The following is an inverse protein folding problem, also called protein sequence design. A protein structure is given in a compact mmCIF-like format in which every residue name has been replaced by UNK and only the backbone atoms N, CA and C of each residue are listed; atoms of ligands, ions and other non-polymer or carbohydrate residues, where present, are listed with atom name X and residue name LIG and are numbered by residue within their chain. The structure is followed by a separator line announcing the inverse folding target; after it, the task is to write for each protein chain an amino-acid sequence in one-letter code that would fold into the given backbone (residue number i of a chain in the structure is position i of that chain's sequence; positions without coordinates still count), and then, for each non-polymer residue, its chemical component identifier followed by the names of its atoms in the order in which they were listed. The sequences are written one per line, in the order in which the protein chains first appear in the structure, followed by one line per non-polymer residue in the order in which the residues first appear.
data_IF_835929999816
#
_entry.id   IF_835929999816
#
_cell.length_a   1.000
_cell.length_b   1.000
_cell.length_c   1.000
_cell.angle_alpha   90.00
_cell.angle_beta   90.00
_cell.angle_gamma   90.00
#
_symmetry.space_group_name_H-M   'P 1'
#
loop_
_entity.id
_entity.type
_entity.pdbx_description
1 polymer ?
#
# COMPACT_ATOMS: atom_id res chain seq x y z
N UNK A 1 4.92 -37.28 30.53
CA UNK A 1 4.46 -36.97 31.90
C UNK A 1 3.34 -35.90 31.73
N UNK A 2 2.73 -36.27 32.00
CA UNK A 2 0.84 -35.42 32.30
C UNK A 2 1.13 -34.73 33.74
N UNK A 3 0.02 -33.60 33.29
CA UNK A 3 -0.33 -32.86 34.91
C UNK A 3 -0.46 -31.28 34.74
N UNK A 4 -1.71 -30.68 34.11
CA UNK A 4 -2.82 -30.83 34.36
C UNK A 4 -3.08 -29.73 35.89
N UNK A 5 -3.87 -28.62 35.82
CA UNK A 5 -4.64 -28.08 36.90
C UNK A 5 -5.04 -26.55 36.40
N UNK A 6 -6.46 -26.14 36.26
CA UNK A 6 -7.44 -26.13 35.88
C UNK A 6 -7.78 -25.12 37.04
N UNK A 7 -8.61 -24.42 36.81
CA UNK A 7 -10.39 -23.82 37.27
C UNK A 7 -10.17 -22.66 38.11
N UNK A 8 -10.65 -21.69 38.77
CA UNK A 8 -11.66 -21.18 39.67
C UNK A 8 -12.28 -20.18 39.25
N UNK A 9 -13.39 -19.65 38.05
CA UNK A 9 -14.36 -19.50 39.25
C UNK A 9 -14.83 -18.16 39.42
N UNK A 10 -16.00 -17.60 38.72
CA UNK A 10 -17.12 -16.80 39.25
C UNK A 10 -17.30 -15.91 40.56
N UNK A 11 -17.51 -15.09 40.54
CA UNK A 11 -18.73 -14.13 40.99
C UNK A 11 -19.35 -13.24 40.30
N UNK A 12 -20.62 -13.44 40.40
CA UNK A 12 -21.35 -11.77 39.87
C UNK A 12 -22.18 -11.29 41.35
N UNK A 13 -22.49 -10.03 41.48
CA UNK A 13 -23.78 -9.40 42.54
C UNK A 13 -24.11 -8.12 42.22
N UNK A 14 -24.92 -7.76 41.19
CA UNK A 14 -26.47 -7.64 41.81
C UNK A 14 -26.84 -6.40 42.51
N UNK A 15 -27.51 -5.46 41.75
CA UNK A 15 -28.52 -4.77 42.41
C UNK A 15 -28.37 -3.30 43.58
N UNK A 16 -29.14 -2.25 42.86
CA UNK A 16 -29.44 -1.24 44.15
C UNK A 16 -30.15 -0.38 42.98
N UNK A 17 -31.17 -0.06 42.57
CA UNK A 17 -32.21 0.66 42.55
C UNK A 17 -32.30 1.36 44.03
N UNK A 18 -32.89 2.68 43.69
CA UNK A 18 -33.88 3.53 44.08
C UNK A 18 -34.04 4.96 43.65
N UNK A 19 -35.70 5.23 43.13
CA UNK A 19 -36.15 6.46 42.83
C UNK A 19 -36.41 7.58 43.69
N UNK A 20 -36.60 8.53 43.17
CA UNK A 20 -36.92 9.57 44.64
C UNK A 20 -36.94 10.77 44.06
N UNK A 21 -37.90 10.91 43.06
CA UNK A 21 -39.18 12.25 42.97
C UNK A 21 -39.28 13.18 44.08
N UNK A 22 -39.31 14.33 44.29
CA UNK A 22 -40.06 15.32 45.53
C UNK A 22 -40.43 16.41 44.05
N UNK A 23 -41.64 16.59 43.67
CA UNK A 23 -41.93 17.46 43.49
C UNK A 23 -42.33 18.48 44.95
N UNK A 24 -42.46 19.59 44.48
CA UNK A 24 -43.66 20.92 45.58
C UNK A 24 -43.70 22.11 45.01
N UNK A 25 -45.22 22.10 44.62
CA UNK A 25 -45.88 23.61 44.59
C UNK A 25 -45.71 24.02 45.66
N UNK A 26 -45.68 25.43 45.51
CA UNK A 26 -46.84 26.27 46.43
C UNK A 26 -46.75 27.85 45.72
N UNK A 27 -47.59 28.04 45.20
CA UNK A 27 -48.83 29.36 45.41
C UNK A 27 -48.47 30.63 46.10
N UNK A 28 -49.05 30.99 45.42
CA UNK A 28 -49.72 33.10 45.61
C UNK A 28 -49.86 32.73 47.24
N UNK A 29 -49.66 34.70 47.47
CA UNK A 29 -50.30 35.38 47.88
C UNK A 29 -50.10 36.68 47.73
N UNK A 30 -50.93 37.70 47.32
CA UNK A 30 -51.07 39.17 47.12
C UNK A 30 -50.38 39.79 48.86
N UNK A 31 -49.84 41.48 48.69
CA UNK A 31 -50.21 42.47 48.58
C UNK A 31 -49.56 43.68 49.10
N UNK A 32 -49.59 44.48 48.94
CA UNK A 32 -50.05 45.80 48.85
C UNK A 32 -48.90 46.77 50.00
N UNK A 33 -48.32 47.93 49.18
CA UNK A 33 -47.92 49.28 50.20
C UNK A 33 -46.50 49.56 50.04
N UNK A 34 -46.00 50.65 48.54
CA UNK A 34 -45.78 51.86 49.46
C UNK A 34 -44.05 52.23 48.96
N UNK A 35 -43.99 53.16 47.77
CA UNK A 35 -43.25 54.04 47.42
C UNK A 35 -41.76 53.90 48.20
N UNK A 36 -40.87 53.95 47.42
CA UNK A 36 -39.39 54.59 47.68
C UNK A 36 -38.70 54.43 46.38
N UNK A 37 -38.60 55.91 45.12
CA UNK A 37 -37.95 55.38 43.97
C UNK A 37 -36.58 55.96 44.31
N UNK A 38 -35.28 55.05 44.31
CA UNK A 38 -34.60 55.26 44.13
C UNK A 38 -34.07 55.02 42.82
N UNK A 39 -33.31 55.85 41.87
CA UNK A 39 -32.82 55.52 40.70
C UNK A 39 -31.53 55.47 41.09
N UNK A 40 -30.59 54.47 40.50
CA UNK A 40 -28.89 54.27 40.61
C UNK A 40 -29.19 54.31 38.54
N UNK A 41 -27.97 54.66 38.58
CA UNK A 41 -28.12 55.03 37.08
C UNK A 41 -27.61 53.56 35.72
N UNK A 42 -27.60 53.51 34.72
CA UNK A 42 -27.30 52.54 34.21
C UNK A 42 -25.63 52.30 33.72
N UNK A 43 -25.23 51.81 34.20
CA UNK A 43 -23.60 50.98 33.92
C UNK A 43 -24.08 49.58 32.59
N UNK A 44 -24.30 50.22 31.72
CA UNK A 44 -24.04 48.67 30.33
C UNK A 44 -22.71 48.79 30.50
N UNK A 45 -22.19 47.38 31.05
CA UNK A 45 -20.88 46.77 30.60
C UNK A 45 -21.39 45.85 29.08
N UNK A 46 -20.83 46.39 28.27
CA UNK A 46 -20.86 45.19 27.19
C UNK A 46 -19.64 44.12 27.58
N UNK A 47 -20.28 42.78 27.64
CA UNK A 47 -20.01 41.71 27.86
C UNK A 47 -19.19 41.57 26.35
N UNK A 48 -18.18 41.50 26.40
CA UNK A 48 -17.62 41.16 24.57
C UNK A 48 -17.07 39.08 25.19
N UNK A 49 -18.38 38.65 24.81
CA UNK A 49 -18.22 37.03 24.93
C UNK A 49 -17.12 37.10 23.59
N UNK A 50 -15.90 36.85 23.97
CA UNK A 50 -14.19 36.49 22.82
C UNK A 50 -15.00 34.86 22.13
N UNK A 51 -15.22 34.92 21.34
CA UNK A 51 -15.59 33.35 20.93
C UNK A 51 -13.98 33.06 20.45
N UNK A 52 -13.84 32.60 21.24
CA UNK A 52 -12.29 31.48 20.71
C UNK A 52 -12.67 30.47 19.96
N UNK A 53 -13.16 30.63 18.36
CA UNK A 53 -12.54 29.70 17.19
C UNK A 53 -11.42 29.42 17.16
N UNK A 54 -11.24 28.00 17.92
CA UNK A 54 -10.46 26.92 17.89
C UNK A 54 -10.19 26.99 16.59
N UNK A 55 -9.38 27.68 15.64
CA UNK A 55 -9.07 26.94 14.32
C UNK A 55 -8.72 25.78 14.06
N UNK A 56 -9.65 24.98 13.96
CA UNK A 56 -8.65 23.16 13.59
C UNK A 56 -7.88 23.32 12.82
N UNK A 57 -6.44 22.97 12.76
CA UNK A 57 -5.55 22.78 11.82
C UNK A 57 -6.48 22.86 10.46
N UNK A 58 -6.72 23.11 9.38
CA UNK A 58 -7.02 22.62 7.95
C UNK A 58 -6.18 21.96 7.40
N UNK A 59 -6.60 20.50 7.27
CA UNK A 59 -6.00 19.43 6.51
C UNK A 59 -5.35 20.51 5.51
N UNK A 60 -4.09 20.52 4.67
CA UNK A 60 -4.28 21.16 3.10
C UNK A 60 -4.69 19.68 1.99
N UNK A 61 -5.41 21.03 1.47
CA UNK A 61 -5.67 19.64 0.00
C UNK A 61 -4.59 19.61 -0.80
N UNK A 62 -4.79 18.35 -1.06
CA UNK A 62 -3.54 17.52 -1.87
C UNK A 62 -2.86 18.15 -3.59
N UNK A 63 -2.23 18.46 -3.68
CA UNK A 63 -1.90 18.91 -4.78
C UNK A 63 -1.99 18.10 -5.88
N UNK A 64 -3.12 18.70 -6.64
CA UNK A 64 -3.45 17.80 -7.71
C UNK A 64 -1.99 17.35 -8.72
N UNK A 65 -2.18 16.69 -9.83
CA UNK A 65 -1.55 16.12 -10.70
C UNK A 65 -1.89 15.67 -11.66
N UNK A 66 -1.78 14.95 -13.00
CA UNK A 66 -1.75 14.38 -14.12
C UNK A 66 -1.42 13.06 -14.12
N UNK A 67 -2.15 11.77 -14.64
CA UNK A 67 -1.47 10.81 -14.95
C UNK A 67 -2.23 10.52 -16.69
N UNK A 68 -0.73 10.29 -17.32
CA UNK A 68 -1.06 9.67 -18.73
C UNK A 68 -1.88 9.59 -19.09
N UNK A 69 -2.61 9.61 -20.68
CA UNK A 69 -3.61 9.03 -21.27
C UNK A 69 -2.80 7.46 -21.92
N UNK A 70 -1.81 7.40 -21.85
CA UNK A 70 -1.30 5.93 -22.55
C UNK A 70 0.39 5.92 -22.03
N UNK A 71 0.77 4.64 -20.42
CA UNK A 71 1.60 4.04 -20.61
C UNK A 71 2.64 3.66 -21.63
N UNK A 72 3.95 3.60 -21.61
CA UNK A 72 4.77 2.89 -22.97
C UNK A 72 4.21 1.27 -22.41
N UNK A 73 3.35 0.45 -23.57
CA UNK A 73 3.02 -0.90 -23.26
C UNK A 73 4.17 -1.86 -24.07
N UNK A 74 5.51 -1.63 -24.85
CA UNK A 74 5.99 -2.70 -24.93
C UNK A 74 5.25 -2.82 -26.81
N UNK A 75 5.91 -3.53 -27.10
CA UNK A 75 5.93 -4.00 -28.45
C UNK A 75 5.93 -5.39 -28.85
N UNK A 76 5.09 -5.86 -30.30
CA UNK A 76 4.83 -7.84 -30.17
C UNK A 76 6.62 -8.00 -30.53
N UNK A 77 7.11 -7.14 -31.18
CA UNK A 77 8.86 -7.11 -31.74
C UNK A 77 9.15 -6.19 -31.27
N UNK A 78 10.35 -6.12 -30.03
CA UNK A 78 10.73 -5.09 -29.48
C UNK A 78 12.25 -4.82 -30.35
N UNK A 79 12.74 -5.93 -30.90
CA UNK A 79 13.75 -5.36 -31.75
C UNK A 79 13.63 -4.80 -33.11
N UNK A 80 12.46 -5.14 -33.71
CA UNK A 80 11.94 -4.45 -34.73
C UNK A 80 11.00 -2.84 -34.38
N UNK A 81 11.10 -3.18 -33.52
CA UNK A 81 10.03 -1.69 -33.11
C UNK A 81 11.24 -0.78 -31.43
N UNK A 82 12.22 -0.41 -31.63
CA UNK A 82 12.75 -0.13 -30.23
C UNK A 82 12.11 0.95 -29.49
N UNK A 83 11.97 0.69 -28.62
CA UNK A 83 11.15 1.48 -27.57
C UNK A 83 12.19 2.38 -26.44
N UNK A 84 11.96 3.28 -26.10
CA UNK A 84 12.13 4.51 -24.96
C UNK A 84 12.60 3.25 -23.53
N UNK A 85 13.88 3.11 -23.52
CA UNK A 85 13.79 1.73 -22.15
C UNK A 85 13.03 2.41 -21.03
N UNK A 86 12.89 3.51 -20.23
CA UNK A 86 12.21 4.57 -19.52
C UNK A 86 11.96 5.74 -20.81
N UNK A 87 10.07 5.22 -19.86
CA UNK A 87 9.21 6.65 -20.36
C UNK A 87 9.24 7.38 -18.75
N UNK A 88 9.70 8.75 -18.55
CA UNK A 88 8.92 9.55 -17.47
C UNK A 88 7.99 10.18 -17.95
N UNK A 89 7.05 10.71 -16.89
CA UNK A 89 5.87 11.52 -16.52
C UNK A 89 5.77 11.98 -15.65
N UNK A 90 5.53 13.42 -15.66
CA UNK A 90 5.10 14.28 -14.53
C UNK A 90 3.98 14.57 -14.50
N UNK A 91 3.99 14.13 -12.84
CA UNK A 91 2.88 14.02 -12.06
C UNK A 91 2.06 15.13 -11.92
N UNK A 92 2.97 15.97 -11.14
CA UNK A 92 3.06 17.13 -10.51
C UNK A 92 4.60 17.92 -10.92
N UNK A 93 5.25 19.11 -10.45
CA UNK A 93 6.61 19.65 -10.76
C UNK A 93 7.46 18.76 -9.80
N UNK A 94 6.75 18.74 -8.28
CA UNK A 94 7.74 17.65 -7.93
C UNK A 94 7.57 16.47 -7.79
N UNK A 95 6.79 15.69 -8.84
CA UNK A 95 6.02 14.34 -8.15
C UNK A 95 5.97 13.81 -9.75
N UNK A 96 7.37 12.59 -9.67
CA UNK A 96 7.70 11.77 -11.50
C UNK A 96 7.16 10.32 -10.81
N UNK A 97 6.51 10.07 -12.11
CA UNK A 97 6.27 8.41 -12.40
C UNK A 97 7.20 7.63 -13.40
N UNK A 98 7.86 7.19 -12.90
CA UNK A 98 8.41 6.71 -13.96
C UNK A 98 8.32 5.07 -14.35
N UNK A 99 8.32 4.91 -15.42
CA UNK A 99 8.07 3.46 -16.15
C UNK A 99 9.18 2.36 -17.07
N UNK A 100 9.44 1.57 -16.39
CA UNK A 100 10.31 0.61 -17.28
C UNK A 100 9.36 0.06 -18.52
N UNK A 101 10.57 0.48 -19.85
CA UNK A 101 9.28 -0.09 -20.69
C UNK A 101 9.21 -1.44 -20.95
N UNK A 102 8.21 -2.56 -21.02
CA UNK A 102 8.32 -3.95 -21.29
C UNK A 102 9.61 -4.59 -22.19
N UNK A 103 9.10 -3.77 -23.20
CA UNK A 103 10.51 -4.31 -24.05
C UNK A 103 11.89 -4.48 -23.53
N UNK A 104 12.57 -3.77 -22.50
CA UNK A 104 13.44 -3.34 -21.13
C UNK A 104 13.44 -4.45 -20.56
N UNK A 105 12.03 -4.96 -19.77
CA UNK A 105 11.75 -5.83 -18.90
C UNK A 105 10.41 -6.09 -18.82
N UNK A 106 10.29 -7.36 -18.77
CA UNK A 106 8.69 -7.69 -19.14
C UNK A 106 7.63 -7.24 -17.65
N UNK A 107 8.48 -6.98 -16.32
CA UNK A 107 8.29 -6.76 -15.25
C UNK A 107 7.61 -5.66 -15.52
N UNK A 108 8.12 -4.99 -16.80
CA UNK A 108 7.51 -2.83 -16.87
C UNK A 108 7.12 -2.42 -15.79
N UNK A 109 8.05 -1.93 -14.49
CA UNK A 109 8.13 -1.71 -12.88
C UNK A 109 7.84 -0.41 -13.29
N UNK A 110 7.12 0.53 -12.64
CA UNK A 110 6.75 1.68 -12.09
C UNK A 110 7.51 2.08 -11.15
N UNK A 111 8.12 3.23 -10.88
CA UNK A 111 9.27 3.76 -10.11
C UNK A 111 9.22 5.26 -9.50
N UNK A 112 8.76 5.80 -8.44
CA UNK A 112 8.16 6.76 -8.27
C UNK A 112 9.27 8.09 -7.48
N UNK A 113 9.71 9.31 -7.75
CA UNK A 113 10.53 10.19 -7.57
C UNK A 113 9.79 11.31 -7.00
N UNK A 114 10.13 11.44 -5.29
CA UNK A 114 9.10 12.72 -4.94
C UNK A 114 10.22 13.38 -4.18
N UNK A 115 10.11 15.03 -4.69
CA UNK A 115 11.49 16.05 -4.49
C UNK A 115 10.41 16.61 -3.38
N UNK A 116 11.35 16.58 -2.47
CA UNK A 116 11.20 17.79 -1.43
C UNK A 116 12.16 19.11 -1.64
N UNK A 117 11.80 19.65 -0.20
CA UNK A 117 13.15 21.46 -0.59
C UNK A 117 14.62 20.84 0.27
N UNK A 118 14.84 19.21 1.15
CA UNK A 118 16.13 19.44 1.27
C UNK A 118 16.44 18.12 0.78
N UNK A 119 15.51 17.06 0.63
CA UNK A 119 15.73 16.04 0.29
C UNK A 119 14.89 15.32 -1.09
N UNK A 120 14.78 14.52 -1.90
CA UNK A 120 14.07 13.76 -2.81
C UNK A 120 14.08 12.07 -2.21
N UNK A 121 13.12 11.33 -2.42
CA UNK A 121 13.22 10.15 -2.54
C UNK A 121 12.37 9.20 -3.65
N UNK A 122 14.04 8.27 -3.80
CA UNK A 122 13.52 7.14 -5.40
C UNK A 122 12.34 6.40 -4.93
N UNK A 123 11.40 6.16 -4.80
CA UNK A 123 10.60 4.39 -4.56
C UNK A 123 11.01 3.53 -5.30
N UNK A 124 11.78 2.72 -5.23
CA UNK A 124 11.66 1.34 -5.80
C UNK A 124 12.95 1.72 -7.10
N UNK A 125 13.39 1.01 -7.46
CA UNK A 125 14.92 0.74 -8.92
C UNK A 125 14.71 0.00 -9.75
N UNK A 126 13.61 -0.78 -9.99
CA UNK A 126 12.99 -1.41 -10.78
C UNK A 126 14.07 -3.05 -10.84
N UNK A 127 13.65 -2.99 -12.54
CA UNK A 127 14.14 -4.70 -12.70
C UNK A 127 15.26 -5.10 -13.59
N UNK A 128 15.91 -3.83 -13.89
CA UNK A 128 17.37 -4.07 -14.80
C UNK A 128 18.54 -3.05 -13.85
N UNK A 129 19.72 -3.63 -14.06
CA UNK A 129 20.70 -3.00 -13.17
C UNK A 129 21.88 -2.89 -13.93
N UNK A 130 22.03 -2.70 -15.29
CA UNK A 130 22.61 -2.39 -16.86
C UNK A 130 22.24 -0.86 -16.75
N UNK A 131 23.17 0.09 -16.24
CA UNK A 131 22.43 1.52 -17.02
C UNK A 131 22.80 1.79 -18.34
N UNK A 132 23.39 1.15 -19.09
CA UNK A 132 23.01 1.06 -20.50
C UNK A 132 21.82 0.89 -20.97
N UNK A 133 21.45 -0.57 -20.57
CA UNK A 133 19.96 -0.85 -21.09
C UNK A 133 19.00 -0.20 -20.70
N UNK A 134 19.23 1.00 -18.95
CA UNK A 134 18.30 1.13 -18.10
C UNK A 134 19.13 2.48 -17.71
N UNK A 135 19.18 3.46 -18.00
CA UNK A 135 20.11 4.58 -17.76
C UNK A 135 19.17 5.46 -16.21
N UNK A 136 18.51 4.85 -15.01
CA UNK A 136 17.85 4.88 -14.36
C UNK A 136 18.01 6.50 -13.37
N UNK A 137 19.79 5.89 -13.22
CA UNK A 137 20.39 6.82 -12.07
C UNK A 137 20.63 8.45 -12.87
N UNK A 138 20.94 7.89 -14.61
CA UNK A 138 21.39 9.35 -14.63
C UNK A 138 19.93 10.19 -15.11
N UNK A 139 18.81 9.25 -15.48
CA UNK A 139 17.40 9.62 -15.89
C UNK A 139 16.63 10.49 -14.55
N UNK A 140 17.15 10.31 -13.27
CA UNK A 140 17.02 10.59 -11.86
C UNK A 140 17.30 11.58 -11.37
N UNK A 141 19.16 11.50 -11.68
CA UNK A 141 19.61 12.88 -11.71
C UNK A 141 19.48 14.27 -12.16
N UNK A 142 18.84 14.27 -13.49
CA UNK A 142 18.51 15.05 -14.89
C UNK A 142 16.92 15.77 -14.12
N UNK A 143 16.32 14.98 -13.12
CA UNK A 143 15.23 15.35 -12.46
C UNK A 143 15.38 16.25 -11.38
N UNK A 144 16.36 15.79 -10.67
CA UNK A 144 16.30 16.48 -9.42
C UNK A 144 16.91 18.25 -9.81
N UNK A 145 16.53 18.95 -8.80
CA UNK A 145 17.11 20.16 -8.32
C UNK A 145 18.53 20.55 -8.10
N UNK A 146 19.05 21.59 -8.31
CA UNK A 146 20.54 22.05 -8.12
C UNK A 146 20.15 22.62 -6.78
N UNK A 147 21.24 22.60 -5.48
CA UNK A 147 20.60 23.14 -4.21
C UNK A 147 22.00 23.44 -4.49
N UNK A 148 22.49 25.03 -4.38
CA UNK A 148 24.10 25.58 -3.66
C UNK A 148 24.94 24.50 -4.56
N UNK A 149 24.54 24.48 -6.08
CA UNK A 149 25.95 23.98 -6.96
C UNK A 149 25.75 22.22 -6.81
N UNK A 150 25.14 21.79 -6.04
CA UNK A 150 24.67 20.28 -5.81
C UNK A 150 23.78 19.80 -6.09
N UNK A 151 23.34 17.92 -6.33
CA UNK A 151 22.39 17.33 -6.99
C UNK A 151 22.03 17.74 -5.08
N UNK A 152 20.51 18.22 -5.66
CA UNK A 152 19.42 17.56 -4.17
C UNK A 152 19.90 15.70 -3.68
N UNK A 153 20.06 15.93 -1.98
CA UNK A 153 20.32 14.75 -1.78
C UNK A 153 19.40 13.80 -2.55
N UNK A 154 19.40 12.40 -2.65
CA UNK A 154 18.71 11.30 -2.66
C UNK A 154 18.76 10.25 -1.76
N UNK A 155 17.40 9.94 -1.27
CA UNK A 155 17.06 8.75 -0.52
C UNK A 155 16.67 7.52 -1.66
N UNK A 156 17.01 6.23 -1.59
CA UNK A 156 16.52 5.32 -2.37
C UNK A 156 16.38 4.77 -1.66
N UNK A 157 14.93 4.33 -1.29
CA UNK A 157 13.58 3.03 -0.77
C UNK A 157 12.88 2.52 -1.33
N UNK A 158 12.92 1.05 -0.73
CA UNK A 158 12.38 0.21 -1.62
C UNK A 158 10.75 -0.40 -0.83
N UNK A 159 9.98 -0.55 -2.01
CA UNK A 159 8.59 -0.84 -1.39
C UNK A 159 8.62 -2.67 -0.31
N UNK A 160 9.59 -3.63 -1.18
CA UNK A 160 10.19 -4.69 -0.64
C UNK A 160 11.16 -5.52 -1.29
N UNK A 161 11.49 -6.12 -0.80
CA UNK A 161 13.36 -7.18 -1.54
C UNK A 161 13.24 -7.95 -2.32
N UNK A 162 11.88 -7.79 -3.42
CA UNK A 162 12.12 -8.42 -4.97
C UNK A 162 13.19 -7.87 -5.68
N UNK A 163 13.74 -8.76 -6.38
CA UNK A 163 14.96 -8.19 -7.08
C UNK A 163 14.29 -7.38 -8.53
N UNK A 164 13.14 -7.37 -8.96
CA UNK A 164 12.54 -6.40 -9.63
C UNK A 164 12.02 -4.99 -9.38
N UNK A 165 12.24 -5.15 -7.94
CA UNK A 165 11.93 -3.82 -7.52
C UNK A 165 13.66 -2.73 -6.88
N UNK A 166 14.21 -3.52 -7.19
CA UNK A 166 15.69 -3.22 -6.56
C UNK A 166 17.25 -3.49 -7.89
N UNK A 167 16.61 -4.14 -8.48
CA UNK A 167 17.76 -4.52 -9.85
C UNK A 167 18.70 -3.19 -9.80
N UNK A 168 18.10 -2.32 -9.78
CA UNK A 168 19.09 -0.97 -9.61
C UNK A 168 19.69 -0.28 -9.26
N UNK A 169 19.62 -0.88 -8.19
CA UNK A 169 20.67 -0.55 -6.95
C UNK A 169 22.06 -0.08 -7.17
N UNK A 170 22.84 -0.68 -7.84
CA UNK A 170 24.48 -0.73 -8.17
C UNK A 170 24.08 0.79 -8.76
N UNK A 171 23.53 1.38 -9.42
CA UNK A 171 23.03 2.50 -10.23
C UNK A 171 23.14 3.86 -8.79
N UNK A 172 22.72 3.60 -8.17
CA UNK A 172 22.97 4.39 -6.96
C UNK A 172 24.17 4.13 -6.13
N UNK A 173 25.03 3.46 -5.83
CA UNK A 173 25.62 2.86 -4.34
C UNK A 173 26.78 3.96 -4.14
N UNK A 174 27.53 4.54 -5.33
CA UNK A 174 28.75 5.41 -5.16
C UNK A 174 28.26 6.56 -5.62
N UNK A 175 26.67 6.99 -5.61
CA UNK A 175 26.68 8.14 -6.07
C UNK A 175 26.56 9.50 -4.72
N UNK A 176 27.72 10.29 -5.29
CA UNK A 176 27.43 11.37 -3.78
C UNK A 176 25.86 11.87 -3.75
N UNK A 177 25.51 12.24 -2.21
CA UNK A 177 24.77 12.46 -1.17
C UNK A 177 23.31 11.56 -1.48
N UNK A 178 23.47 10.42 -1.92
CA UNK A 178 22.52 9.51 -1.70
C UNK A 178 22.99 8.09 -0.85
N UNK A 179 21.81 7.84 -0.15
CA UNK A 179 21.74 6.63 0.54
C UNK A 179 20.80 5.84 0.08
N UNK A 180 20.86 4.78 0.10
CA UNK A 180 19.98 2.95 -0.33
C UNK A 180 19.87 2.35 0.95
N UNK A 181 18.46 2.37 1.08
CA UNK A 181 18.01 1.84 2.37
C UNK A 181 18.24 0.47 2.56
N UNK A 182 18.54 -0.38 2.96
CA UNK A 182 18.54 -1.75 3.20
C UNK A 182 17.74 -2.50 2.92
N UNK A 183 17.43 -3.98 2.30
CA UNK A 183 16.38 -4.07 1.50
C UNK A 183 16.11 -5.58 2.31
N UNK A 184 16.67 -5.93 3.73
CA UNK A 184 16.50 -7.09 4.84
C UNK A 184 15.43 -6.43 5.34
N UNK A 185 14.98 -7.65 6.27
CA UNK A 185 13.80 -7.21 7.03
C UNK A 185 14.37 -6.27 8.21
N UNK A 186 15.50 -6.79 8.61
CA UNK A 186 16.73 -6.19 9.76
C UNK A 186 16.79 -4.75 9.44
N UNK A 187 17.38 -4.46 8.54
CA UNK A 187 17.86 -3.38 7.77
C UNK A 187 17.07 -2.60 7.55
N UNK A 188 15.53 -2.97 7.34
CA UNK A 188 14.15 -1.87 6.99
C UNK A 188 13.49 -1.27 8.47
N UNK A 189 13.59 -2.80 9.13
CA UNK A 189 13.11 -2.39 10.61
C UNK A 189 14.08 -1.17 11.50
N UNK A 190 15.30 -1.49 10.99
CA UNK A 190 16.54 -0.43 12.31
C UNK A 190 16.47 0.95 11.67
N UNK A 191 16.35 1.06 9.69
CA UNK A 191 16.21 1.86 9.37
C UNK A 191 15.11 3.10 9.46
N UNK A 192 13.73 2.20 9.57
CA UNK A 192 12.50 3.12 9.86
C UNK A 192 12.41 3.46 11.20
N UNK A 193 13.22 2.55 12.02
CA UNK A 193 12.86 2.37 13.64
C UNK A 193 11.72 2.07 14.15
N UNK A 194 11.23 0.99 13.30
CA UNK A 194 9.88 -0.04 13.85
C UNK A 194 10.64 -0.73 14.52
N UNK A 195 9.98 -0.76 16.10
CA UNK A 195 11.05 -1.74 17.16
C UNK A 195 9.19 -2.48 17.22
N UNK A 196 8.45 -2.37 16.89
CA UNK A 196 6.97 -3.73 16.98
C UNK A 196 6.66 -3.85 15.43
N UNK A 197 7.43 -4.47 14.72
CA UNK A 197 6.96 -4.66 13.29
C UNK A 197 5.73 -5.71 13.43
N UNK A 198 4.98 -5.70 12.55
CA UNK A 198 4.43 -4.42 11.35
C UNK A 198 3.45 -3.58 11.94
N UNK A 199 3.54 -3.20 13.14
CA UNK A 199 2.90 -1.97 13.58
C UNK A 199 3.46 -0.50 13.75
N UNK A 200 3.11 0.53 13.83
CA UNK A 200 3.61 1.95 13.93
C UNK A 200 3.52 1.97 11.80
N UNK A 201 3.91 3.40 12.48
CA UNK A 201 4.25 3.98 10.68
C UNK A 201 5.64 4.91 11.26
N UNK A 202 6.52 4.70 10.07
CA UNK A 202 7.34 5.72 9.85
C UNK A 202 7.25 7.25 8.97
N UNK A 203 8.39 7.69 9.22
CA UNK A 203 8.15 9.40 8.75
C UNK A 203 9.15 9.64 7.95
N UNK A 204 8.94 9.85 6.77
CA UNK A 204 10.44 10.23 5.78
C UNK A 204 10.02 12.10 5.62
N UNK A 205 10.79 12.66 5.85
CA UNK A 205 10.84 14.44 6.03
C UNK A 205 11.64 14.83 4.70
N UNK A 206 11.03 14.97 3.70
CA UNK A 206 12.08 15.38 2.28
C UNK A 206 12.11 17.62 2.61
N UNK A 207 11.73 17.57 3.41
CA UNK A 207 11.56 19.07 3.59
C UNK A 207 10.18 19.78 2.61
N UNK A 208 9.12 20.44 4.07
CA UNK A 208 8.22 20.46 3.85
C UNK A 208 7.07 19.56 3.16
N UNK A 209 6.91 18.60 2.56
CA UNK A 209 7.05 17.22 1.95
C UNK A 209 7.00 16.11 3.31
N UNK A 210 6.10 15.33 3.61
CA UNK A 210 6.04 14.21 4.47
C UNK A 210 5.67 13.10 3.49
N UNK A 211 6.36 11.95 4.18
CA UNK A 211 6.11 10.46 3.32
C UNK A 211 5.80 9.80 4.89
N UNK A 212 4.64 9.74 4.57
CA UNK A 212 4.43 8.28 5.26
C UNK A 212 5.43 7.00 5.35
N UNK A 213 5.97 6.25 6.01
CA UNK A 213 5.94 4.53 5.22
C UNK A 213 5.01 3.54 6.48
N UNK A 214 4.61 2.48 6.02
CA UNK A 214 3.41 1.84 6.25
C UNK A 214 4.07 0.59 6.14
N UNK A 215 4.06 -0.23 7.30
CA UNK A 215 4.73 -1.62 7.15
C UNK A 215 3.25 -2.96 6.59
N UNK A 216 3.40 -3.38 5.42
CA UNK A 216 2.20 -4.45 4.39
C UNK A 216 2.82 -5.16 4.16
N UNK A 217 3.21 -6.16 5.34
CA UNK A 217 3.54 -7.80 4.67
C UNK A 217 2.51 -8.46 4.25
N UNK A 218 2.57 -9.28 3.63
CA UNK A 218 1.81 -10.15 3.47
C UNK A 218 2.11 -11.15 1.40
N UNK A 219 2.59 -9.86 0.83
CA UNK A 219 3.24 -10.15 -0.27
C UNK A 219 4.58 -10.41 -0.13
N UNK A 220 5.08 -10.06 0.37
CA UNK A 220 6.41 -10.26 0.67
C UNK A 220 7.05 -9.47 2.64
N UNK A 221 7.51 -10.10 3.33
CA UNK A 221 8.16 -9.62 4.66
C UNK A 221 8.17 -8.77 4.79
N UNK A 222 9.21 -7.76 4.39
CA UNK A 222 9.84 -7.07 4.28
C UNK A 222 9.07 -5.80 3.31
N UNK A 223 8.07 -6.14 3.10
CA UNK A 223 7.16 -4.99 1.99
C UNK A 223 6.63 -3.67 2.83
N UNK A 224 6.54 -2.53 2.42
CA UNK A 224 5.67 -1.09 2.99
C UNK A 224 5.23 -0.85 1.78
N UNK A 225 4.21 0.01 2.29
CA UNK A 225 3.58 1.19 1.36
C UNK A 225 4.35 2.45 1.66
N UNK A 226 3.93 3.49 0.86
CA UNK A 226 4.18 4.93 0.76
C UNK A 226 2.87 5.60 0.51
N UNK A 227 2.76 6.31 1.71
CA UNK A 227 1.97 7.28 1.62
C UNK A 227 2.64 8.84 1.70
N UNK A 228 2.28 9.60 0.32
CA UNK A 228 2.59 11.15 0.28
C UNK A 228 1.06 12.14 1.34
N UNK A 229 1.86 13.28 1.75
CA UNK A 229 1.05 14.00 2.39
C UNK A 229 0.43 14.68 1.36
N UNK A 230 1.71 15.61 0.19
CA UNK A 230 1.95 16.81 -0.65
C UNK A 230 0.62 16.16 -1.56
N UNK A 231 0.49 15.23 -2.09
CA UNK A 231 -0.18 14.85 -3.01
C UNK A 231 -1.36 13.80 -2.29
N UNK A 232 -1.40 13.42 -1.76
CA UNK A 232 -2.54 12.02 -1.06
C UNK A 232 -2.26 10.70 -2.11
N UNK A 233 -1.56 10.85 -2.41
CA UNK A 233 -1.13 9.39 -3.11
C UNK A 233 -0.31 8.54 -2.44
N UNK A 234 -0.93 6.95 -2.35
CA UNK A 234 -0.57 6.02 -1.76
C UNK A 234 0.01 5.27 -2.42
N UNK A 235 1.78 4.71 -2.41
CA UNK A 235 2.47 3.50 -3.30
C UNK A 235 2.60 2.39 -2.80
N UNK A 236 1.92 2.05 -3.36
CA UNK A 236 1.63 0.28 -2.76
C UNK A 236 2.76 -0.78 -3.38
N UNK A 237 3.16 -0.63 -4.29
CA UNK A 237 4.36 -1.28 -5.26
C UNK A 237 3.00 -2.91 -5.41
N UNK A 238 3.66 -4.14 -4.88
CA UNK A 238 3.15 -5.42 -5.35
C UNK A 238 1.98 -6.06 -4.35
N UNK A 239 1.58 -4.23 -3.33
CA UNK A 239 0.43 -5.05 -2.26
C UNK A 239 -0.89 -4.92 -3.21
N UNK A 240 -0.89 -3.65 -3.83
CA UNK A 240 -2.04 -3.30 -4.07
C UNK A 240 -2.08 -2.58 -5.56
N UNK A 241 -2.41 -3.43 -7.03
CA UNK A 241 -2.09 -2.80 -8.17
C UNK A 241 -2.80 -3.26 -9.28
N UNK A 242 -2.88 -3.58 -9.89
CA UNK A 242 -4.11 -3.99 -11.44
C UNK A 242 -3.21 -5.42 -12.36
N UNK A 243 -2.71 -6.37 -11.43
CA UNK A 243 -1.73 -7.00 -11.41
C UNK A 243 -2.53 -8.83 -10.68
N UNK A 244 -1.51 -9.29 -10.77
CA UNK A 244 -1.78 -10.81 -9.76
C UNK A 244 -0.99 -10.19 -8.75
N UNK A 245 -1.79 -9.78 -7.59
CA UNK A 245 -1.15 -10.05 -6.17
C UNK A 245 -1.02 -11.36 -5.49
N UNK A 246 0.73 -11.44 -5.70
CA UNK A 246 0.89 -12.86 -5.35
C UNK A 246 1.14 -12.80 -3.57
N UNK A 247 0.57 -14.42 -3.42
CA UNK A 247 0.26 -13.84 -1.61
C UNK A 247 1.14 -15.07 -1.01
N UNK A 248 2.14 -14.40 -0.04
CA UNK A 248 3.00 -15.58 0.71
C UNK A 248 2.12 -15.39 1.95
N UNK A 249 1.62 -14.61 2.40
CA UNK A 249 1.14 -14.55 3.58
C UNK A 249 -0.83 -14.56 4.15
N UNK A 250 -1.97 -15.08 3.37
CA UNK A 250 -3.11 -14.39 3.55
C UNK A 250 -3.57 -13.34 4.62
N UNK A 251 -2.93 -13.59 5.85
CA UNK A 251 -3.37 -13.43 7.02
C UNK A 251 -2.50 -12.10 7.29
N UNK A 252 -1.52 -12.14 7.34
CA UNK A 252 -1.04 -10.99 7.33
C UNK A 252 -1.36 -9.65 5.67
N UNK A 253 -1.40 -9.88 4.94
CA UNK A 253 -1.79 -9.54 4.18
C UNK A 253 -3.18 -8.69 4.14
N UNK A 254 -4.05 -9.29 4.52
CA UNK A 254 -5.70 -8.85 5.39
C UNK A 254 -5.11 -8.06 6.64
N UNK A 255 -4.61 -8.07 7.28
CA UNK A 255 -4.06 -7.25 8.28
C UNK A 255 -3.34 -6.29 7.82
N UNK A 256 -2.65 -6.18 7.03
CA UNK A 256 -2.12 -5.33 6.09
C UNK A 256 -2.79 -3.98 5.64
N UNK A 257 -3.84 -4.70 4.96
CA UNK A 257 -5.14 -3.89 4.38
C UNK A 257 -5.87 -3.21 5.74
N UNK A 258 -6.11 -3.90 6.34
CA UNK A 258 -6.73 -2.97 7.68
C UNK A 258 -5.92 -1.90 8.38
N UNK A 259 -4.70 -2.21 8.23
CA UNK A 259 -4.07 -0.91 8.82
C UNK A 259 -3.77 0.33 7.94
N UNK A 260 -3.66 -0.31 6.51
CA UNK A 260 -3.53 0.86 5.38
C UNK A 260 -5.11 1.38 5.71
N UNK A 261 -6.12 1.01 5.76
CA UNK A 261 -7.79 1.90 5.88
C UNK A 261 -7.55 2.70 7.15
N UNK A 262 -7.39 1.71 8.16
CA UNK A 262 -7.62 2.65 9.36
C UNK A 262 -6.49 3.81 9.68
N UNK A 263 -5.27 3.83 8.96
CA UNK A 263 -4.37 4.85 8.43
C UNK A 263 -4.79 6.43 7.74
N UNK A 264 -5.83 5.48 6.47
CA UNK A 264 -6.23 6.61 6.02
C UNK A 264 -7.35 6.92 6.21
N UNK A 265 -8.46 7.04 7.43
CA UNK A 265 -9.68 7.40 7.72
C UNK A 265 -9.34 8.92 8.05
N UNK A 266 -8.47 9.68 8.67
CA UNK A 266 -8.11 10.79 8.53
C UNK A 266 -7.38 11.74 7.57
N UNK A 267 -6.93 10.67 6.44
CA UNK A 267 -6.35 11.60 5.32
C UNK A 267 -7.25 11.71 4.27
N UNK A 268 -6.53 11.98 3.18
CA UNK A 268 -7.66 12.44 1.90
C UNK A 268 -6.68 11.29 1.15
N UNK A 269 -6.96 10.84 0.10
CA UNK A 269 -6.17 10.02 -0.85
C UNK A 269 -6.84 9.97 -2.18
N UNK A 270 -6.10 10.27 -2.72
CA UNK A 270 -6.20 10.93 -4.61
C UNK A 270 -5.84 9.46 -5.57
N UNK A 271 -4.98 8.72 -4.93
CA UNK A 271 -4.78 7.87 -5.93
C UNK A 271 -4.44 6.75 -5.32
N UNK A 272 -4.31 4.94 -5.42
CA UNK A 272 -3.55 3.93 -5.17
C UNK A 272 -1.98 3.81 -6.71
N UNK A 273 -1.27 4.02 -6.71
CA UNK A 273 -0.28 3.25 -7.52
C UNK A 273 0.76 2.55 -7.33
N UNK A 274 0.73 1.46 -7.83
CA UNK A 274 1.47 -0.02 -7.88
C UNK A 274 2.98 0.16 -8.49
N UNK A 275 3.13 -0.99 -7.79
CA UNK A 275 4.14 -1.55 -8.94
C UNK A 275 4.36 -1.94 -10.63
N UNK A 276 2.65 -2.41 -10.67
CA UNK A 276 2.98 -3.19 -12.27
C UNK A 276 1.70 -3.13 -12.79
N UNK A 277 1.31 -3.33 -14.06
CA UNK A 277 0.03 -3.40 -14.65
C UNK A 277 -0.03 -4.39 -15.44
N UNK A 278 -0.35 -5.71 -14.69
CA UNK A 278 -0.62 -7.25 -15.48
C UNK A 278 -1.96 -7.66 -16.25
N UNK A 279 -2.61 -6.52 -16.13
CA UNK A 279 -4.24 -6.70 -16.36
C UNK A 279 -4.52 -5.35 -17.30
N UNK A 280 -5.35 -6.07 -18.76
CA UNK A 280 -6.14 -4.99 -19.85
C UNK A 280 -7.04 -4.62 -19.32
N UNK A 281 -7.89 -3.88 -19.78
CA UNK A 281 -8.97 -2.77 -19.30
C UNK A 281 -10.16 -3.97 -18.76
N UNK A 282 -9.67 -4.96 -19.22
CA UNK A 282 -11.02 -6.00 -18.99
C UNK A 282 -10.47 -6.97 -17.81
N UNK A 283 -9.23 -6.54 -17.29
CA UNK A 283 -9.24 -7.10 -16.06
C UNK A 283 -8.65 -8.87 -16.04
N UNK A 284 -8.04 -9.07 -17.50
CA UNK A 284 -7.60 -10.05 -17.54
C UNK A 284 -6.31 -9.89 -17.72
N UNK A 285 -5.40 -11.09 -17.38
CA UNK A 285 -3.93 -10.69 -16.81
C UNK A 285 -3.22 -11.04 -18.88
N UNK A 286 -2.10 -10.47 -18.36
CA UNK A 286 -1.54 -10.81 -19.58
C UNK A 286 -1.01 -12.48 -19.20
N UNK A 287 -0.27 -13.05 -20.62
CA UNK A 287 0.93 -13.85 -20.40
C UNK A 287 1.93 -13.58 -19.54
N UNK A 288 2.31 -14.47 -18.82
CA UNK A 288 3.67 -14.14 -18.14
C UNK A 288 5.08 -14.22 -18.92
N UNK A 289 5.40 -12.71 -18.55
CA UNK A 289 6.66 -12.85 -19.81
C UNK A 289 6.36 -11.99 -21.02
N UNK A 290 5.13 -11.53 -20.85
CA UNK A 290 4.46 -10.61 -22.17
C UNK A 290 5.21 -9.54 -21.83
N UNK A 291 6.19 -8.89 -23.15
CA UNK A 291 6.73 -7.62 -23.77
C UNK A 291 6.10 -6.81 -24.36
N UNK A 292 4.23 -7.30 -24.85
CA UNK A 292 3.38 -6.67 -25.34
C UNK A 292 1.88 -6.20 -24.64
N UNK A 293 1.74 -5.13 -23.71
CA UNK A 293 0.31 -5.21 -23.63
C UNK A 293 -0.73 -4.21 -23.97
N UNK A 294 -1.26 -4.57 -24.82
CA UNK A 294 -1.97 -3.72 -25.61
C UNK A 294 -3.47 -3.56 -24.82
N UNK A 295 -4.01 -2.61 -25.07
CA UNK A 295 -5.45 -1.98 -23.94
C UNK A 295 -5.02 -2.37 -22.37
N UNK A 296 -3.85 -1.72 -21.90
CA UNK A 296 -4.01 -2.05 -20.35
C UNK A 296 -5.04 -1.54 -19.75
N UNK A 297 -4.72 -2.12 -18.66
CA UNK A 297 -5.77 -1.33 -17.62
C UNK A 297 -4.93 -0.36 -16.86
N UNK A 298 -5.93 0.72 -16.49
CA UNK A 298 -4.82 1.92 -15.81
C UNK A 298 -4.14 1.88 -14.58
N UNK A 299 -3.56 2.63 -14.52
CA UNK A 299 -2.09 2.32 -13.19
C UNK A 299 -3.11 2.53 -11.97
N UNK A 300 -3.71 3.55 -12.02
CA UNK A 300 -4.06 4.26 -11.10
C UNK A 300 -5.86 2.93 -10.40
N UNK A 301 -5.26 2.49 -8.93
CA UNK A 301 -7.02 2.34 -8.50
C UNK A 301 -7.19 3.29 -7.14
N UNK A 302 -8.28 2.56 -6.74
CA UNK A 302 -9.31 4.02 -5.73
C UNK A 302 -9.35 2.95 -4.41
N UNK A 303 -9.71 4.05 -3.42
CA UNK A 303 -10.10 3.63 -2.41
C UNK A 303 -11.03 3.13 -2.15
N UNK A 304 -12.03 2.48 -2.95
CA UNK A 304 -13.08 1.28 -3.09
C UNK A 304 -12.43 0.10 -2.56
N UNK A 305 -11.37 -0.26 -4.37
CA UNK A 305 -10.38 -1.27 -4.36
C UNK A 305 -9.71 -1.49 -3.31
N UNK A 306 -8.89 -0.52 -2.66
CA UNK A 306 -8.75 -1.09 -1.41
C UNK A 306 -9.55 -1.58 -0.12
N UNK A 307 -10.57 -0.84 0.28
CA UNK A 307 -11.80 -1.06 1.41
C UNK A 307 -12.26 -2.42 1.17
N UNK A 308 -12.25 -3.08 -0.08
CA UNK A 308 -12.77 -4.68 -0.67
C UNK A 308 -12.00 -5.75 -0.49
N UNK A 309 -10.47 -5.43 -0.51
CA UNK A 309 -9.43 -6.13 0.01
C UNK A 309 -9.42 -7.23 1.06
N UNK A 310 -9.97 -6.98 2.56
CA UNK A 310 -9.92 -7.53 3.49
C UNK A 310 -11.45 -8.74 3.44
N UNK A 311 -12.55 -8.41 2.56
CA UNK A 311 -13.30 -9.06 2.37
C UNK A 311 -13.44 -10.26 1.20
N UNK A 312 -12.46 -10.05 0.41
CA UNK A 312 -11.39 -10.29 -1.06
C UNK A 312 -10.75 -11.70 -0.44
N UNK A 313 -9.69 -11.13 0.84
CA UNK A 313 -9.45 -12.32 1.52
C UNK A 313 -9.96 -13.65 2.29
N UNK A 314 -11.05 -12.97 2.85
CA UNK A 314 -11.89 -13.83 3.43
C UNK A 314 -12.41 -15.03 2.76
N UNK A 315 -12.85 -14.58 1.74
CA UNK A 315 -13.33 -15.19 0.20
C UNK A 315 -12.14 -16.37 -0.44
N UNK A 316 -11.11 -15.95 -0.25
CA UNK A 316 -9.50 -16.28 -1.06
C UNK A 316 -9.57 -17.80 -0.59
N UNK A 317 -10.02 -18.72 -1.55
CA UNK A 317 -9.79 -20.14 -1.33
C UNK A 317 -8.39 -20.71 -1.00
N UNK A 318 -7.13 -19.61 -1.57
CA UNK A 318 -5.89 -20.11 -0.85
C UNK A 318 -5.20 -20.35 -2.07
N UNK A 319 -5.79 -20.48 -3.44
CA UNK A 319 -4.62 -20.47 -4.67
C UNK A 319 -5.19 -19.65 -6.02
N UNK A 320 -6.32 -19.47 -5.99
CA UNK A 320 -6.80 -18.01 -6.98
C UNK A 320 -8.15 -17.69 -7.09
N UNK A 321 -8.28 -16.13 -6.90
CA UNK A 321 -9.44 -15.40 -7.14
C UNK A 321 -9.22 -14.31 -8.35
N UNK A 322 -10.19 -14.12 -8.59
CA UNK A 322 -9.96 -13.22 -10.07
C UNK A 322 -11.15 -11.74 -9.23
N UNK A 323 -10.50 -10.68 -9.62
CA UNK A 323 -11.97 -8.94 -9.11
C UNK A 323 -11.05 -8.54 -10.36
N UNK A 324 -12.56 -7.66 -10.25
CA UNK A 324 -12.50 -6.65 -11.96
C UNK A 324 -10.79 -6.10 -12.02
N UNK A 325 -9.99 -5.78 -11.27
CA UNK A 325 -9.00 -4.31 -11.42
C UNK A 325 -7.92 -5.47 -10.57
N UNK A 326 -8.02 -6.83 -10.31
CA UNK A 326 -6.42 -7.12 -9.40
C UNK A 326 -6.76 -8.91 -9.35
N UNK A 327 -5.97 -9.83 -9.57
CA UNK A 327 -6.28 -11.36 -9.52
C UNK A 327 -5.47 -11.93 -8.20
N UNK A 328 -6.15 -12.29 -6.74
CA UNK A 328 -5.18 -13.10 -5.74
C UNK A 328 -4.66 -14.67 -6.33
N UNK A 329 -3.58 -14.96 -5.95
CA UNK A 329 -3.44 -15.87 -6.22
C UNK A 329 -2.23 -16.48 -5.31
N UNK A 330 -1.99 -17.14 -4.63
CA UNK A 330 -0.64 -17.89 -4.49
C UNK A 330 0.26 -19.11 -4.89
N UNK A 331 1.44 -18.62 -5.55
CA UNK A 331 2.02 -19.12 -6.59
C UNK A 331 2.89 -21.03 -6.05
N UNK A 332 3.22 -20.44 -4.72
CA UNK A 332 3.50 -22.09 -4.12
C UNK A 332 2.82 -23.00 -3.89
N UNK A 333 1.60 -22.37 -3.51
CA UNK A 333 0.51 -23.88 -3.45
C UNK A 333 -0.02 -24.08 -4.62
N UNK A 334 0.07 -23.01 -5.56
CA UNK A 334 -0.54 -23.56 -6.69
C UNK A 334 0.76 -24.45 -7.82
N UNK A 335 2.00 -23.87 -7.42
CA UNK A 335 3.04 -25.23 -7.56
C UNK A 335 2.80 -26.33 -6.99
N UNK A 336 3.04 -26.86 -5.71
CA UNK A 336 2.46 -27.60 -4.86
C UNK A 336 1.58 -28.56 -5.07
N UNK A 337 -0.13 -28.04 -5.79
CA UNK A 337 -1.24 -28.69 -5.73
C UNK A 337 -0.89 -29.57 -7.07
N UNK A 338 -0.39 -28.71 -8.24
CA UNK A 338 -0.02 -29.12 -9.32
C UNK A 338 1.18 -30.43 -9.39
N UNK A 339 2.15 -30.34 -8.68
CA UNK A 339 3.03 -31.23 -8.98
C UNK A 339 2.41 -32.67 -7.87
N UNK A 340 1.22 -32.60 -6.61
CA UNK A 340 0.64 -33.35 -5.98
C UNK A 340 -0.24 -34.11 -7.32
N UNK A 341 -1.12 -33.69 -7.90
CA UNK A 341 -1.69 -33.83 -9.21
C UNK A 341 -1.29 -35.07 -9.95
N UNK A 342 0.13 -34.56 -10.70
CA UNK A 342 1.11 -34.88 -11.67
C UNK A 342 1.40 -36.18 -10.99
N UNK A 343 1.74 -36.67 -9.35
CA UNK A 343 2.50 -37.78 -8.92
C UNK A 343 0.99 -38.52 -8.54
N UNK A 344 -0.22 -38.28 -8.47
CA UNK A 344 -1.70 -38.83 -8.79
C UNK A 344 -1.63 -39.43 -9.71
N UNK A 345 -1.69 -38.78 -11.33
CA UNK A 345 -1.83 -39.49 -12.12
C UNK A 345 -0.69 -40.41 -12.49
N UNK A 346 0.55 -40.21 -12.70
CA UNK A 346 1.89 -41.09 -12.72
C UNK A 346 1.27 -42.11 -12.05
N UNK A 347 1.18 -42.36 -10.43
CA UNK A 347 1.00 -43.30 -9.60
C UNK A 347 -0.32 -44.21 -10.07
N UNK A 348 -1.58 -43.23 -10.59
CA UNK A 348 -2.88 -44.29 -11.45
C UNK A 348 -2.42 -44.72 -12.66
N UNK A 349 -1.06 -44.12 -13.19
CA UNK A 349 -1.06 -44.96 -14.88
C UNK A 349 -0.29 -45.94 -14.46
N UNK A 350 0.72 -45.81 -13.75
CA UNK A 350 1.65 -47.22 -13.18
C UNK A 350 0.92 -48.58 -12.48
N UNK A 351 0.22 -47.88 -11.65
CA UNK A 351 -0.80 -48.61 -11.31
C UNK A 351 -2.09 -49.85 -12.43
N UNK A 352 -2.03 -48.77 -13.43
CA UNK A 352 -3.13 -49.47 -14.25
C UNK A 352 -2.20 -50.43 -15.32
N UNK A 353 -0.78 -49.87 -15.66
CA UNK A 353 0.22 -50.88 -16.48
C UNK A 353 0.57 -51.78 -15.27
N UNK A 354 0.51 -51.49 -14.45
CA UNK A 354 1.03 -53.11 -13.26
C UNK A 354 0.29 -53.65 -13.32
N UNK A 355 -1.05 -53.80 -13.54
CA UNK A 355 -2.61 -54.44 -13.18
C UNK A 355 -2.65 -55.50 -14.93
N UNK A 356 -2.52 -54.67 -16.03
CA UNK A 356 -2.59 -55.01 -17.36
C UNK A 356 -0.98 -56.05 -17.32
N UNK A 357 -0.39 -55.64 -16.96
CA UNK A 357 0.90 -56.74 -17.18
C UNK A 357 0.68 -58.03 -16.53
N UNK A 358 0.09 -57.62 -15.00
CA UNK A 358 -0.13 -58.88 -14.39
C UNK A 358 -1.14 -60.21 -15.30
N UNK A 359 -1.96 -59.12 -15.64
CA UNK A 359 -3.25 -59.87 -16.14
C UNK A 359 -2.75 -60.65 -17.58
N UNK A 360 -1.85 -59.96 -18.40
CA UNK A 360 -1.28 -60.45 -19.31
C UNK A 360 -0.46 -61.85 -19.71
N UNK A 361 0.35 -61.63 -18.04
CA UNK A 361 1.69 -63.15 -17.89
C UNK A 361 0.39 -63.86 -17.21
N UNK A 362 -1.09 -63.82 -16.50
CA UNK A 362 -1.95 -65.08 -15.81
C UNK A 362 -2.91 -65.68 -17.18
N UNK A 363 -2.76 -64.72 -18.24
CA UNK A 363 -2.85 -65.52 -19.31
C UNK A 363 -2.15 -66.51 -20.47
N UNK A 364 -0.91 -65.82 -20.29
CA UNK A 364 0.11 -66.51 -20.86
C UNK A 364 0.42 -68.26 -20.05
N UNK A 365 -0.01 -67.62 -18.66
CA UNK A 365 0.92 -69.56 -18.01
C UNK A 365 -0.41 -70.14 -17.94
#
# INVERSE_FOLDING_TARGET
MAKSFAKSFFRASSLGRLAGAHTRRCHETCAVTGLAVCRLPDATLPTLAAILLSALPAVAEPVSGSLPAQWNIGAEDCAASPQPPLQVHTYEPQTFILRQSPCASFEANFIYLLIGSDKALLIDTGAVADPQAMPLAKTVLELLPDKEHKKLPLLVAHTHRHLDHRAGDPQFASLPSTQVVPFDLEGVRAFFGFDNWPNGNAHIDLGGRTVDVIPTPGHNQTHVAFYDDRTGILFTGDFLMPARLLIENAGAYRESALRIIDFLKTRQLTHILGGHIELNAAGRAYRFGSRYHPNEHRLELTRADLVALPAAFERFNGFYARYPNYILTNPVRNILALGFIVVVVLSVAAFGLYRFLRRRRRRRA
#
